data_IF_734657869516
#
_entry.id   IF_734657869516
#
_cell.length_a   1.000
_cell.length_b   1.000
_cell.length_c   1.000
_cell.angle_alpha   90.00
_cell.angle_beta   90.00
_cell.angle_gamma   90.00
#
_symmetry.space_group_name_H-M   'P 1'
#
loop_
_entity.id
_entity.type
_entity.pdbx_description
1 polymer ?
#
# COMPACT_ATOMS: atom_id res chain seq x y z
N UNK A 1 -15.34 21.98 7.11
CA UNK A 1 -13.71 22.14 6.92
C UNK A 1 -12.97 21.72 5.34
N UNK A 2 -12.26 22.89 4.96
CA UNK A 2 -11.03 23.10 3.78
C UNK A 2 -10.48 21.77 3.76
N UNK A 3 -10.82 20.73 2.84
CA UNK A 3 -9.99 19.79 2.56
C UNK A 3 -8.39 20.64 1.75
N UNK A 4 -7.53 19.82 2.32
CA UNK A 4 -6.20 20.80 1.98
C UNK A 4 -5.31 20.29 0.65
N UNK A 5 -4.46 20.61 0.17
CA UNK A 5 -4.14 19.94 -1.20
C UNK A 5 -2.70 19.39 -0.41
N UNK A 6 -2.96 18.11 -0.24
CA UNK A 6 -1.65 18.05 0.48
C UNK A 6 -1.37 16.25 0.06
N UNK A 7 -0.29 16.56 -1.44
CA UNK A 7 0.22 15.32 -2.10
C UNK A 7 1.51 14.99 -1.29
N UNK A 8 1.91 14.29 -1.88
CA UNK A 8 2.95 13.49 -1.43
C UNK A 8 3.11 12.19 -0.30
N UNK A 9 4.42 12.37 -0.40
CA UNK A 9 4.31 10.90 0.90
C UNK A 9 3.83 11.23 2.46
N UNK A 10 3.13 10.54 2.80
CA UNK A 10 2.62 10.72 4.30
C UNK A 10 3.39 9.96 5.43
N UNK A 11 4.07 10.73 6.49
CA UNK A 11 4.38 9.93 7.38
C UNK A 11 3.85 10.73 8.85
N UNK A 12 3.32 10.19 9.32
CA UNK A 12 2.76 10.29 10.91
C UNK A 12 3.43 9.54 11.77
N UNK A 13 3.33 10.29 13.10
CA UNK A 13 4.15 10.09 14.40
C UNK A 13 3.23 8.14 14.42
N UNK A 14 2.12 7.73 14.15
CA UNK A 14 1.30 6.96 14.41
C UNK A 14 1.82 6.10 13.17
N UNK A 15 2.16 6.02 12.39
CA UNK A 15 2.19 4.96 11.05
C UNK A 15 4.26 4.64 11.62
N UNK A 16 4.94 5.48 12.29
CA UNK A 16 6.17 5.52 12.74
C UNK A 16 5.83 4.18 14.51
N UNK A 17 5.19 4.42 15.15
CA UNK A 17 4.45 3.32 16.15
C UNK A 17 4.04 2.54 15.70
N UNK A 18 2.99 2.42 14.50
CA UNK A 18 2.81 1.10 13.82
C UNK A 18 3.55 0.11 13.62
N UNK A 19 4.54 0.58 12.62
CA UNK A 19 6.21 0.14 12.35
C UNK A 19 6.63 -0.34 13.63
N UNK A 20 7.21 0.56 14.27
CA UNK A 20 8.08 0.14 15.12
C UNK A 20 7.03 -1.28 15.86
N UNK A 21 6.17 -1.16 16.65
CA UNK A 21 5.31 -2.27 16.64
C UNK A 21 5.22 -3.68 16.32
N UNK A 22 5.02 -3.44 14.78
CA UNK A 22 5.29 -4.88 13.44
C UNK A 22 6.60 -5.50 13.69
N UNK A 23 7.78 -4.34 13.92
CA UNK A 23 9.13 -4.72 13.42
C UNK A 23 9.11 -5.80 15.11
N UNK A 24 9.17 -4.99 16.69
CA UNK A 24 9.01 -6.06 17.37
C UNK A 24 8.25 -7.03 17.37
N UNK A 25 7.01 -6.98 17.13
CA UNK A 25 6.54 -8.20 16.92
C UNK A 25 6.99 -9.29 15.90
N UNK A 26 7.68 -8.99 14.66
CA UNK A 26 8.57 -9.90 13.91
C UNK A 26 10.10 -10.34 14.34
N UNK A 27 9.89 -9.52 15.02
CA UNK A 27 11.18 -10.20 15.75
C UNK A 27 11.45 -11.15 17.14
N UNK A 28 10.19 -11.07 17.78
CA UNK A 28 9.90 -11.95 18.59
C UNK A 28 8.94 -13.49 17.62
N UNK A 29 8.45 -13.32 16.76
CA UNK A 29 8.07 -13.99 15.60
C UNK A 29 9.22 -14.50 15.06
N UNK A 30 10.45 -14.07 14.90
CA UNK A 30 11.56 -14.75 14.20
C UNK A 30 11.66 -16.08 14.74
N UNK A 31 11.94 -16.33 16.43
CA UNK A 31 12.67 -17.49 17.01
C UNK A 31 11.25 -18.71 17.05
N UNK A 32 10.06 -18.32 16.52
CA UNK A 32 8.57 -19.31 16.48
C UNK A 32 8.34 -19.59 15.37
N UNK A 33 9.15 -19.04 13.65
CA UNK A 33 9.25 -19.30 12.74
C UNK A 33 9.42 -18.38 11.75
N UNK A 34 10.53 -17.99 10.88
CA UNK A 34 10.82 -17.41 10.05
C UNK A 34 9.86 -16.53 9.07
N UNK A 35 9.02 -17.62 8.78
CA UNK A 35 7.94 -17.33 7.26
C UNK A 35 7.04 -16.41 8.42
N UNK A 36 6.58 -16.25 9.95
CA UNK A 36 5.78 -15.77 10.02
C UNK A 36 5.64 -14.05 10.40
N UNK A 37 7.29 -13.79 10.82
CA UNK A 37 8.16 -12.57 10.39
C UNK A 37 8.21 -12.21 9.13
N UNK A 38 8.40 -13.35 8.47
CA UNK A 38 8.60 -12.59 7.10
C UNK A 38 7.55 -11.95 6.31
N UNK A 39 6.28 -13.13 6.87
CA UNK A 39 4.93 -12.42 6.09
C UNK A 39 4.33 -11.15 7.00
N UNK A 40 4.26 -11.24 8.22
CA UNK A 40 4.38 -10.10 9.08
C UNK A 40 5.00 -8.66 8.48
N UNK A 41 6.72 -8.50 8.41
CA UNK A 41 7.17 -7.20 7.22
C UNK A 41 6.92 -7.27 6.10
N UNK A 42 6.27 -8.48 5.63
CA UNK A 42 5.99 -8.33 4.25
C UNK A 42 4.48 -7.37 3.74
N UNK A 43 3.63 -7.75 4.28
CA UNK A 43 1.98 -7.15 4.39
C UNK A 43 2.15 -6.10 5.33
N UNK A 44 2.79 -5.42 6.45
CA UNK A 44 3.25 -4.00 6.73
C UNK A 44 3.84 -3.19 5.83
N UNK A 45 4.74 -3.67 5.00
CA UNK A 45 5.75 -2.99 4.59
C UNK A 45 4.77 -2.40 3.22
N UNK A 46 4.10 -3.52 2.85
CA UNK A 46 2.81 -3.39 1.53
C UNK A 46 2.38 -2.46 1.66
N UNK A 47 1.30 -2.10 2.71
CA UNK A 47 0.51 -1.49 3.28
C UNK A 47 1.00 0.02 3.36
N UNK A 48 2.24 0.22 4.11
CA UNK A 48 3.01 1.30 4.34
C UNK A 48 3.07 2.36 3.13
N UNK A 49 3.34 1.36 1.96
CA UNK A 49 3.86 1.65 0.48
C UNK A 49 2.65 1.99 -0.12
N UNK A 50 1.60 1.27 -0.16
CA UNK A 50 -0.07 1.85 -0.64
C UNK A 50 -0.58 2.95 -0.20
N UNK A 51 -0.47 2.77 1.43
CA UNK A 51 -1.54 3.99 2.38
C UNK A 51 -0.70 5.08 2.33
N UNK A 52 1.03 5.43 2.37
CA UNK A 52 1.82 6.24 2.73
C UNK A 52 2.47 6.61 1.65
N UNK A 53 3.08 6.16 0.31
CA UNK A 53 3.99 6.06 0.00
C UNK A 53 3.06 6.62 -1.57
N UNK A 54 2.74 5.67 -1.63
CA UNK A 54 1.84 5.71 -3.56
C UNK A 54 0.42 6.18 -3.56
N UNK A 55 -0.32 6.10 -2.25
CA UNK A 55 -1.62 6.18 -1.71
C UNK A 55 -2.57 5.99 -2.82
N UNK A 56 -2.35 4.59 -3.07
CA UNK A 56 -3.35 3.98 -3.44
C UNK A 56 -4.87 3.92 -3.58
N UNK A 57 -5.61 3.51 -4.38
CA UNK A 57 -7.29 3.77 -3.93
C UNK A 57 -7.55 2.03 -3.29
N UNK A 58 -8.39 2.10 -2.31
CA UNK A 58 -8.83 1.10 -1.09
C UNK A 58 -9.42 -0.23 -2.21
N UNK A 59 -9.73 -0.05 -3.29
CA UNK A 59 -10.30 -1.17 -4.12
C UNK A 59 -8.55 -2.32 -4.45
N UNK A 60 -7.56 -1.31 -4.73
CA UNK A 60 -6.79 -2.12 -5.15
C UNK A 60 -5.70 -2.77 -3.66
N UNK A 61 -6.20 -1.84 -2.66
CA UNK A 61 -5.26 -2.43 -1.63
C UNK A 61 -6.25 -3.86 -1.26
N UNK A 62 -7.48 -3.80 -1.08
CA UNK A 62 -8.66 -5.06 -1.33
C UNK A 62 -8.20 -5.63 -2.13
N UNK A 63 -8.15 -5.90 -3.40
CA UNK A 63 -7.77 -6.95 -4.61
C UNK A 63 -6.27 -7.15 -3.96
N UNK A 64 -5.40 -6.52 -3.91
CA UNK A 64 -4.03 -7.20 -3.00
C UNK A 64 -4.02 -7.90 -2.23
N UNK A 65 -5.01 -7.12 -0.85
CA UNK A 65 -4.85 -8.72 -0.22
C UNK A 65 -5.50 -9.78 0.37
N UNK A 66 -7.15 -9.94 -0.44
CA UNK A 66 -7.20 -10.96 -1.00
C UNK A 66 -6.84 -12.17 -1.96
N UNK A 67 -5.94 -11.56 -2.44
CA UNK A 67 -4.94 -12.76 -3.56
C UNK A 67 -3.75 -13.02 -2.54
N UNK A 68 -3.29 -11.80 -1.60
CA UNK A 68 -2.27 -12.69 -0.79
C UNK A 68 -3.38 -13.81 0.37
N UNK A 69 -3.89 -13.27 0.88
CA UNK A 69 -4.80 -14.51 1.65
C UNK A 69 -5.00 -15.66 0.93
N UNK A 70 -5.53 -15.46 -0.21
CA UNK A 70 -5.67 -17.02 -1.23
C UNK A 70 -4.33 -17.18 -0.74
N UNK A 71 -3.28 -17.21 -1.61
CA UNK A 71 -1.94 -17.53 -1.51
C UNK A 71 -1.60 -18.18 -0.62
N UNK A 72 -1.35 -17.71 0.73
CA UNK A 72 -0.75 -17.90 1.98
C UNK A 72 -1.63 -18.75 2.62
N UNK A 73 -3.37 -18.92 2.55
CA UNK A 73 -4.27 -19.92 2.85
C UNK A 73 -3.96 -21.30 2.23
N UNK A 74 -3.79 -21.12 1.00
CA UNK A 74 -3.60 -22.14 -0.09
C UNK A 74 -2.21 -23.27 0.82
N UNK A 75 -1.10 -22.21 0.64
CA UNK A 75 0.22 -22.51 1.66
C UNK A 75 0.26 -22.77 2.84
N UNK A 76 -0.77 -22.64 3.36
CA UNK A 76 -1.40 -22.91 4.95
C UNK A 76 -1.41 -24.78 4.89
N UNK A 77 -3.03 -24.80 3.95
CA UNK A 77 -3.42 -26.09 3.68
C UNK A 77 -2.77 -27.25 2.74
N UNK A 78 -1.98 -27.03 1.77
CA UNK A 78 -1.86 -27.54 1.31
C UNK A 78 0.13 -27.82 1.05
N UNK A 79 0.56 -27.07 1.65
CA UNK A 79 2.12 -26.51 2.23
C UNK A 79 2.98 -26.74 0.89
N UNK A 80 2.31 -26.72 -0.91
CA UNK A 80 3.27 -26.83 -2.11
C UNK A 80 3.62 -25.42 -2.59
N UNK A 81 3.25 -24.51 -2.18
CA UNK A 81 3.57 -23.17 -2.58
C UNK A 81 4.65 -22.58 -1.72
N UNK A 82 6.17 -22.04 -2.36
CA UNK A 82 7.08 -21.61 -1.58
C UNK A 82 6.82 -20.42 -0.90
N UNK A 83 6.88 -19.78 -0.12
CA UNK A 83 6.82 -18.33 0.51
C UNK A 83 7.26 -17.46 -0.68
N UNK A 84 8.33 -17.34 -1.09
CA UNK A 84 9.53 -17.01 -1.95
C UNK A 84 8.26 -16.78 -3.42
N UNK A 85 7.86 -17.56 -3.86
CA UNK A 85 6.25 -17.69 -4.93
C UNK A 85 5.57 -16.40 -4.32
N UNK A 86 4.70 -16.75 -3.34
CA UNK A 86 4.36 -16.04 -2.82
C UNK A 86 4.66 -14.37 -3.18
N UNK A 87 5.21 -13.88 -2.15
CA UNK A 87 5.97 -12.79 -2.32
C UNK A 87 6.67 -12.58 -3.70
N UNK A 88 6.90 -13.25 -4.61
CA UNK A 88 7.47 -12.40 -6.05
C UNK A 88 6.15 -12.60 -6.76
N UNK A 89 4.59 -13.59 -6.58
CA UNK A 89 3.72 -13.08 -6.83
C UNK A 89 3.12 -11.70 -6.95
N UNK A 90 2.84 -11.72 -5.30
CA UNK A 90 2.34 -10.64 -4.64
C UNK A 90 3.23 -9.56 -5.00
N UNK A 91 4.73 -9.50 -5.08
CA UNK A 91 5.51 -8.08 -5.22
C UNK A 91 4.98 -7.61 -7.04
N UNK A 92 5.06 -8.44 -8.03
CA UNK A 92 4.48 -8.55 -9.41
C UNK A 92 2.98 -8.09 -9.01
N UNK A 93 2.57 -8.29 -8.66
CA UNK A 93 0.94 -7.56 -8.79
C UNK A 93 1.13 -6.35 -7.72
N UNK A 94 1.52 -5.88 -6.74
CA UNK A 94 1.96 -4.96 -5.80
C UNK A 94 2.68 -3.75 -6.44
N UNK A 95 3.37 -4.16 -8.14
CA UNK A 95 4.34 -3.14 -9.03
C UNK A 95 3.36 -2.61 -9.81
N UNK A 96 2.33 -3.77 -10.31
CA UNK A 96 0.89 -3.60 -11.35
C UNK A 96 -0.09 -2.61 -11.10
N UNK A 97 -0.21 -2.81 -9.73
CA UNK A 97 -1.32 -2.04 -9.08
C UNK A 97 -0.68 -0.41 -8.57
N UNK A 98 0.45 -0.38 -8.48
CA UNK A 98 1.06 0.76 -8.47
C UNK A 98 1.07 1.63 -9.73
N UNK A 99 1.86 0.66 -10.66
CA UNK A 99 2.21 1.26 -12.18
C UNK A 99 0.23 1.91 -12.47
N UNK A 100 -0.87 1.12 -12.41
CA UNK A 100 -1.78 1.49 -12.87
C UNK A 100 -2.52 3.16 -12.02
N UNK A 101 -2.33 3.04 -10.45
CA UNK A 101 -2.85 4.31 -9.85
C UNK A 101 -1.76 5.33 -10.03
N UNK A 102 -0.75 4.97 -10.64
CA UNK A 102 0.51 6.18 -10.92
C UNK A 102 -0.35 6.66 -12.92
N UNK A 103 -1.12 6.11 -12.55
CA UNK A 103 -1.52 6.92 -14.52
C UNK A 103 -2.16 7.27 -14.41
N UNK A 104 -3.35 7.51 -12.94
CA UNK A 104 -4.63 8.35 -12.61
C UNK A 104 -4.50 9.45 -12.57
N UNK A 105 -5.26 10.69 -13.49
CA UNK A 105 -5.28 12.18 -12.94
C UNK A 105 -5.13 12.56 -11.87
N UNK A 106 -5.74 11.57 -10.82
CA UNK A 106 -5.81 11.96 -9.46
C UNK A 106 -4.72 10.96 -8.96
N UNK A 107 -3.88 10.77 -9.17
CA UNK A 107 -2.21 10.12 -8.44
C UNK A 107 -1.51 11.47 -7.98
N UNK A 108 -1.83 11.64 -6.09
CA UNK A 108 -0.90 12.34 -5.33
C UNK A 108 0.04 12.01 -4.77
N UNK A 109 0.66 10.66 -4.79
CA UNK A 109 2.13 10.13 -3.96
C UNK A 109 2.85 10.55 -4.56
N UNK A 110 4.05 10.01 -4.05
CA UNK A 110 5.59 9.98 -3.84
C UNK A 110 5.96 10.20 -5.37
N UNK A 111 6.81 11.61 -5.61
CA UNK A 111 6.84 12.13 -7.42
C UNK A 111 5.94 12.36 -7.67
N UNK A 112 4.70 13.06 -7.36
CA UNK A 112 3.68 13.38 -8.34
C UNK A 112 3.64 14.78 -8.93
N UNK A 113 4.77 15.48 -8.59
CA UNK A 113 5.30 16.50 -9.60
C UNK A 113 5.78 16.18 -10.94
N UNK A 114 6.52 15.31 -10.59
CA UNK A 114 6.98 14.52 -12.03
C UNK A 114 6.14 14.03 -12.70
N UNK A 115 4.97 13.01 -12.30
CA UNK A 115 4.28 11.94 -12.73
C UNK A 115 3.13 12.65 -13.36
N UNK A 116 2.63 13.29 -12.52
CA UNK A 116 1.25 14.06 -12.54
C UNK A 116 1.30 15.90 -12.43
N UNK A 117 1.42 16.78 -13.33
CA UNK A 117 1.73 18.04 -13.04
C UNK A 117 0.51 18.69 -13.26
N UNK A 118 -0.46 18.06 -13.45
CA UNK A 118 -1.55 18.98 -13.70
C UNK A 118 -2.47 18.45 -12.68
N UNK A 119 -2.22 17.76 -11.30
CA UNK A 119 -2.86 17.03 -10.45
C UNK A 119 -3.50 18.63 -9.42
N UNK A 120 -2.42 19.82 -9.08
CA UNK A 120 -3.29 21.00 -8.80
C UNK A 120 -4.79 21.43 -9.80
N UNK A 121 -4.76 21.51 -11.04
CA UNK A 121 -5.68 21.92 -11.59
C UNK A 121 -6.54 20.79 -11.65
N UNK A 122 -6.25 19.41 -11.98
CA UNK A 122 -7.41 19.17 -11.43
C UNK A 122 -8.18 18.84 -10.57
N UNK A 123 -7.55 18.99 -9.47
CA UNK A 123 -8.01 19.21 -7.93
C UNK A 123 -8.91 20.42 -7.73
N UNK A 124 -8.27 21.39 -8.36
CA UNK A 124 -9.30 22.42 -7.68
C UNK A 124 -10.64 22.55 -8.71
N UNK A 125 -10.37 22.21 -10.13
CA UNK A 125 -11.72 21.99 -10.93
C UNK A 125 -13.08 21.17 -10.31
N UNK A 126 -12.19 20.17 -9.84
CA UNK A 126 -12.91 18.99 -8.58
C UNK A 126 -13.66 19.42 -7.60
N UNK A 127 -12.88 20.60 -7.18
CA UNK A 127 -13.87 21.45 -5.80
C UNK A 127 -14.87 22.22 -6.26
N UNK A 128 -14.18 23.09 -7.09
CA UNK A 128 -15.22 23.68 -7.73
C UNK A 128 -16.36 23.18 -8.46
N UNK A 129 -16.69 22.17 -9.48
CA UNK A 129 -17.85 21.27 -8.98
C UNK A 129 -18.20 20.58 -7.76
N UNK A 130 -17.81 20.77 -6.57
CA UNK A 130 -18.56 20.14 -5.20
C UNK A 130 -19.28 21.16 -4.92
N UNK A 131 -18.83 22.21 -4.96
CA UNK A 131 -19.28 23.66 -3.90
C UNK A 131 -21.18 23.58 -4.46
N UNK A 132 -21.88 23.57 -3.41
CA UNK A 132 -23.12 24.40 -3.24
C UNK A 132 -23.42 25.27 -4.36
N UNK A 133 -24.11 25.14 -4.72
CA UNK A 133 -24.84 26.78 -5.33
C UNK A 133 -25.31 27.80 -4.40
#
# INVERSE_FOLDING_TARGET
MSQEFRPGVRFSAADLLFLAAAGAFAWWAWERGAWLAGATLYVVGNFFLFCNVFRIGRSAELSWSVVFVVLTGIRLQTGSLSWWTIYGATAILTAFLIGIEMRKASYHGVGWSRINPGLKDWWLQRRAKSAPE
#
